data_IF_296274906082
#
_entry.id   IF_296274906082
#
_cell.length_a   1.000
_cell.length_b   1.000
_cell.length_c   1.000
_cell.angle_alpha   90.00
_cell.angle_beta   90.00
_cell.angle_gamma   90.00
#
_symmetry.space_group_name_H-M   'P 1'
#
loop_
_entity.id
_entity.type
_entity.pdbx_description
1 polymer ?
#
# COMPACT_ATOMS: atom_id res chain seq x y z
N UNK A 1 -10.54 -0.74 -16.69
CA UNK A 1 -10.84 -1.19 -15.36
C UNK A 1 -12.48 -1.96 -15.38
N UNK A 2 -12.48 -3.26 -14.94
CA UNK A 2 -14.25 -3.38 -14.65
C UNK A 2 -15.01 -2.74 -13.66
N UNK A 3 -15.87 -2.45 -13.28
CA UNK A 3 -16.49 -2.42 -12.06
C UNK A 3 -16.34 -3.07 -11.14
N UNK A 4 -16.00 -4.68 -11.11
CA UNK A 4 -15.52 -5.38 -10.17
C UNK A 4 -13.74 -4.89 -9.09
N UNK A 5 -13.19 -4.41 -10.47
CA UNK A 5 -12.00 -4.19 -10.07
C UNK A 5 -11.95 -3.08 -9.45
N UNK A 6 -12.52 -2.32 -9.74
CA UNK A 6 -12.56 -0.58 -9.17
C UNK A 6 -13.23 -0.78 -8.00
N UNK A 7 -14.28 -1.63 -7.37
CA UNK A 7 -15.12 -1.60 -6.12
C UNK A 7 -13.90 -2.31 -5.55
N UNK A 8 -12.97 -3.29 -5.61
CA UNK A 8 -12.11 -3.98 -4.71
C UNK A 8 -11.04 -3.45 -4.86
N UNK A 9 -10.25 -2.20 -5.78
CA UNK A 9 -9.37 -1.44 -5.59
C UNK A 9 -10.05 -0.34 -4.22
N UNK A 10 -10.95 0.37 -4.23
CA UNK A 10 -11.40 1.04 -3.56
C UNK A 10 -11.80 0.31 -1.94
N UNK A 11 -12.03 -0.87 -1.91
CA UNK A 11 -12.20 -2.12 -0.60
C UNK A 11 -10.77 -1.84 -0.15
N UNK A 12 -9.42 -2.04 -0.78
CA UNK A 12 -7.96 -2.25 -0.64
C UNK A 12 -7.33 -0.93 0.09
N UNK A 13 -7.68 0.49 -0.87
CA UNK A 13 -7.78 1.41 -0.98
C UNK A 13 -8.60 1.71 0.62
N UNK A 14 -9.63 1.73 1.86
CA UNK A 14 -10.03 1.96 2.51
C UNK A 14 -9.23 1.47 3.83
N UNK A 15 -8.98 0.20 3.67
CA UNK A 15 -8.53 -0.88 4.59
C UNK A 15 -6.98 -0.45 4.98
N UNK A 16 -6.23 0.25 4.00
CA UNK A 16 -5.34 0.37 3.81
C UNK A 16 -4.72 2.07 4.59
N UNK A 17 -5.78 2.92 4.34
CA UNK A 17 -5.38 3.94 4.79
C UNK A 17 -6.47 4.19 6.35
N UNK A 18 -7.06 3.03 6.62
CA UNK A 18 -7.72 2.59 8.07
C UNK A 18 -6.24 1.93 8.85
N UNK A 19 -5.71 1.34 8.57
CA UNK A 19 -4.25 0.35 9.39
C UNK A 19 -2.80 1.44 8.89
N UNK A 20 -2.72 2.19 7.92
CA UNK A 20 -1.36 2.68 7.63
C UNK A 20 -1.52 4.38 7.57
N UNK A 21 -2.85 5.06 7.65
CA UNK A 21 -2.88 6.21 7.92
C UNK A 21 -2.83 6.98 6.63
N UNK A 22 -2.27 6.44 5.57
CA UNK A 22 -1.83 6.66 4.24
C UNK A 22 -2.34 5.26 3.30
N UNK A 23 -3.48 5.83 2.14
CA UNK A 23 -3.99 4.78 1.18
C UNK A 23 -2.47 4.95 -0.12
N UNK A 24 -2.58 3.92 -0.81
CA UNK A 24 -1.38 3.41 -1.82
C UNK A 24 -2.04 4.38 -3.00
N UNK A 25 -0.77 5.48 -3.73
CA UNK A 25 -0.95 6.12 -4.78
C UNK A 25 -1.54 5.37 -5.99
N UNK A 26 -1.50 4.40 -6.39
CA UNK A 26 -1.81 3.53 -7.16
C UNK A 26 -1.97 1.95 -7.25
N UNK A 27 -3.31 1.77 -7.10
CA UNK A 27 -4.25 0.25 -7.11
C UNK A 27 -4.68 -0.29 -8.08
N UNK A 28 -4.08 -1.51 -8.62
CA UNK A 28 -4.31 -2.34 -9.59
C UNK A 28 -5.01 -3.65 -9.34
N UNK A 29 -5.69 -4.10 -9.74
CA UNK A 29 -6.46 -5.29 -8.91
C UNK A 29 -6.53 -5.98 -10.63
N UNK A 30 -6.38 -7.70 -10.51
CA UNK A 30 -6.70 -8.46 -11.84
C UNK A 30 -7.60 -9.77 -10.75
N UNK A 31 -8.25 -10.40 -11.79
CA UNK A 31 -8.96 -11.36 -10.65
C UNK A 31 -8.65 -12.58 -11.63
N UNK A 32 -8.36 -13.60 -10.97
CA UNK A 32 -7.89 -14.76 -11.91
C UNK A 32 -8.60 -16.02 -10.89
N UNK A 33 -9.26 -16.52 -11.83
CA UNK A 33 -10.14 -17.70 -11.39
C UNK A 33 -11.12 -16.80 -9.91
N UNK A 34 -10.73 -17.38 -8.94
CA UNK A 34 -11.15 -17.03 -7.37
C UNK A 34 -10.14 -16.69 -6.97
N UNK A 35 -9.28 -15.76 -7.29
CA UNK A 35 -8.04 -14.88 -6.68
C UNK A 35 -8.28 -13.45 -6.84
N UNK A 36 -8.50 -12.58 -6.25
CA UNK A 36 -7.73 -11.20 -6.61
C UNK A 36 -6.31 -11.12 -6.05
N UNK A 37 -5.33 -10.51 -7.57
CA UNK A 37 -4.09 -9.79 -7.06
C UNK A 37 -4.15 -8.78 -7.60
N UNK A 38 -3.45 -7.69 -6.38
CA UNK A 38 -3.98 -6.93 -5.95
C UNK A 38 -2.45 -6.15 -5.78
N UNK A 39 -2.14 -5.43 -6.89
CA UNK A 39 -0.45 -4.45 -6.86
C UNK A 39 -1.01 -2.88 -7.07
N UNK A 40 0.33 -2.80 -5.40
CA UNK A 40 -0.03 -1.69 -4.78
C UNK A 40 1.26 -0.66 -4.98
N UNK A 41 0.94 0.50 -5.59
CA UNK A 41 2.29 1.28 -5.80
C UNK A 41 1.85 3.10 -4.85
N UNK A 42 3.51 3.16 -4.52
CA UNK A 42 3.50 4.74 -3.82
C UNK A 42 3.00 4.75 -2.08
N UNK A 43 3.07 3.01 -1.79
CA UNK A 43 2.96 3.33 -0.23
C UNK A 43 3.74 4.14 0.72
N UNK A 44 4.95 4.23 0.76
CA UNK A 44 5.74 5.82 1.18
C UNK A 44 5.25 6.75 0.90
N UNK A 45 5.11 7.63 2.19
CA UNK A 45 4.69 9.60 1.72
C UNK A 45 6.61 9.62 1.48
N UNK A 46 6.29 10.85 1.47
CA UNK A 46 7.69 11.99 0.82
C UNK A 46 8.38 11.65 1.84
N UNK A 47 7.98 11.93 3.25
CA UNK A 47 8.86 11.84 4.84
C UNK A 47 9.35 10.58 4.59
N UNK A 48 8.75 9.46 4.54
CA UNK A 48 9.11 8.32 4.70
C UNK A 48 10.42 8.03 3.60
N UNK A 49 10.22 8.26 2.39
CA UNK A 49 11.27 8.03 1.71
C UNK A 49 12.06 8.94 1.60
N UNK A 50 12.17 10.26 2.19
CA UNK A 50 12.99 10.91 2.76
C UNK A 50 13.88 10.22 3.47
N UNK A 51 13.45 10.00 4.62
CA UNK A 51 14.17 8.92 5.75
C UNK A 51 14.68 7.90 5.06
N UNK A 52 14.11 7.13 3.99
CA UNK A 52 14.78 5.76 3.85
C UNK A 52 16.03 6.29 2.69
N UNK A 53 16.02 7.13 2.74
CA UNK A 53 17.80 7.61 1.71
C UNK A 53 18.87 7.24 2.15
N UNK A 54 18.83 6.46 3.68
CA UNK A 54 19.93 5.81 4.47
C UNK A 54 19.88 4.61 4.81
N UNK A 55 20.77 3.73 4.93
CA UNK A 55 20.89 2.40 5.64
C UNK A 55 19.62 2.12 6.95
N UNK A 56 20.70 3.12 7.53
CA UNK A 56 19.57 3.35 9.35
C UNK A 56 17.95 3.41 9.07
N UNK A 57 17.88 4.76 8.29
CA UNK A 57 16.67 5.37 8.05
C UNK A 57 15.84 4.38 7.16
N UNK A 58 16.38 2.97 6.25
CA UNK A 58 15.30 2.76 5.76
C UNK A 58 15.06 1.34 6.55
N UNK A 59 15.44 0.91 7.43
CA UNK A 59 15.60 -0.28 8.68
C UNK A 59 14.36 0.35 9.48
N UNK A 60 14.48 1.54 10.04
CA UNK A 60 13.41 1.98 10.50
C UNK A 60 12.62 2.31 10.04
N UNK A 61 11.90 2.54 8.81
CA UNK A 61 10.46 2.64 8.30
C UNK A 61 10.29 1.63 8.02
N UNK A 62 11.44 0.73 7.69
CA UNK A 62 10.51 -0.76 7.92
C UNK A 62 10.44 -1.44 9.07
N UNK A 63 10.77 -1.57 10.41
CA UNK A 63 10.27 -1.71 11.35
C UNK A 63 9.18 -0.98 11.70
N UNK A 64 8.89 0.46 11.85
CA UNK A 64 7.41 0.67 11.98
C UNK A 64 6.17 0.62 11.45
N UNK A 65 6.58 0.21 9.56
CA UNK A 65 5.60 -0.61 9.34
C UNK A 65 5.33 -1.89 9.66
N UNK A 66 6.34 -2.68 9.69
CA UNK A 66 6.02 -4.27 9.99
C UNK A 66 5.91 -4.57 11.48
N UNK A 67 5.90 -3.79 11.94
CA UNK A 67 5.91 -4.04 13.68
C UNK A 67 5.04 -3.42 14.64
N UNK A 68 4.83 -2.49 13.90
CA UNK A 68 3.74 -1.68 14.66
C UNK A 68 2.25 -0.83 14.49
N UNK A 69 2.41 -2.30 13.94
CA UNK A 69 0.71 -2.10 13.05
C UNK A 69 0.66 -4.32 13.36
#
# INVERSE_FOLDING_TARGET
>A
MSKKEAAFNDLVRKVRKQLFGKGPERIKTYFVDNLAVTILQGNLTPTEKFIARSPEGKEMVHTARTRMI
#
